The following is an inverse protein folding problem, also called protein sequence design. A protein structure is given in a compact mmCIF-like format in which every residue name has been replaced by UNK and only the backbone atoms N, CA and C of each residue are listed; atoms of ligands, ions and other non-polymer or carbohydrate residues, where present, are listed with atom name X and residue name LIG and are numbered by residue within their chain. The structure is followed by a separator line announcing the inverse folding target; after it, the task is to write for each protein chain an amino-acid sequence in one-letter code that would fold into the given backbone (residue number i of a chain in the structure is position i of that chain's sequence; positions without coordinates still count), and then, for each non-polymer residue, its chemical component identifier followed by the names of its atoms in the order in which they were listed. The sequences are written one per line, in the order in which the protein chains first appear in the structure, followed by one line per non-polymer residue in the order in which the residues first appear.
data_IF_018787874789
#
_entry.id   IF_018787874789
#
_cell.length_a   1.000
_cell.length_b   1.000
_cell.length_c   1.000
_cell.angle_alpha   90.00
_cell.angle_beta   90.00
_cell.angle_gamma   90.00
#
_symmetry.space_group_name_H-M   'P 1'
#
loop_
_entity.id
_entity.type
_entity.pdbx_description
1 polymer ?
#
# COMPACT_ATOMS: atom_id res chain seq x y z
N UNK A 1 3.02 1.35 14.85
CA UNK A 1 3.11 -0.22 15.42
C UNK A 1 3.18 -1.26 14.38
N UNK A 2 1.62 -1.33 13.36
CA UNK A 2 1.80 -2.12 11.88
C UNK A 2 2.90 -2.11 11.45
N UNK A 3 3.29 -0.52 10.73
CA UNK A 3 4.25 -0.33 9.73
C UNK A 3 5.82 -0.93 9.86
N UNK A 4 5.69 -0.28 11.79
CA UNK A 4 7.32 -1.06 12.24
C UNK A 4 7.26 -2.75 11.99
N UNK A 5 6.31 -3.32 12.39
CA UNK A 5 6.18 -4.75 12.33
C UNK A 5 6.53 -5.44 10.96
N UNK A 6 5.51 -4.64 9.83
CA UNK A 6 5.55 -5.17 8.42
C UNK A 6 7.01 -5.20 8.11
N UNK A 7 7.51 -3.61 8.19
CA UNK A 7 9.23 -3.44 7.96
C UNK A 7 9.87 -4.98 8.32
N UNK A 8 10.11 -5.16 9.84
CA UNK A 8 10.69 -6.41 10.33
C UNK A 8 10.66 -7.39 9.79
N UNK A 9 9.21 -7.92 8.85
CA UNK A 9 9.11 -8.57 8.31
C UNK A 9 9.88 -8.87 6.92
N UNK A 10 9.34 -7.67 6.19
CA UNK A 10 9.90 -7.34 5.20
C UNK A 10 11.69 -7.60 4.88
N UNK A 11 12.19 -6.98 6.03
CA UNK A 11 13.71 -6.97 6.06
C UNK A 11 14.08 -8.35 6.35
N UNK A 12 13.23 -9.17 7.08
CA UNK A 12 13.50 -10.52 7.76
C UNK A 12 12.30 -11.43 7.29
N UNK A 13 12.20 -12.24 6.15
CA UNK A 13 10.94 -12.76 5.70
C UNK A 13 11.02 -14.31 6.28
N UNK A 14 10.09 -15.37 6.57
CA UNK A 14 10.59 -16.43 6.75
C UNK A 14 10.91 -17.24 5.68
N UNK A 15 12.04 -18.07 6.23
CA UNK A 15 12.69 -19.63 5.35
C UNK A 15 11.26 -19.75 4.08
N UNK A 16 11.72 -19.29 2.90
CA UNK A 16 10.82 -20.09 1.44
C UNK A 16 9.99 -18.94 1.72
N UNK A 17 10.09 -18.53 2.03
CA UNK A 17 8.98 -16.76 1.92
C UNK A 17 9.49 -16.22 0.19
N UNK A 18 10.33 -15.61 0.02
CA UNK A 18 11.16 -15.34 -1.51
C UNK A 18 12.68 -15.39 -1.56
N UNK A 19 12.95 -15.89 -2.38
CA UNK A 19 14.31 -16.29 -3.22
C UNK A 19 15.04 -14.70 -3.39
N UNK A 20 14.71 -13.34 -3.27
CA UNK A 20 14.68 -12.46 -3.48
C UNK A 20 14.68 -11.02 -2.75
N UNK A 21 15.09 -10.09 -2.16
CA UNK A 21 15.10 -8.72 -1.56
C UNK A 21 13.58 -8.25 -1.32
N UNK A 22 12.51 -8.36 -0.60
CA UNK A 22 11.01 -7.65 -0.82
C UNK A 22 11.16 -6.44 -0.70
N UNK A 23 12.88 -5.58 -0.35
CA UNK A 23 12.71 -4.50 -0.33
C UNK A 23 13.68 -3.72 -0.80
N UNK A 24 13.86 -2.95 -1.80
CA UNK A 24 15.66 -1.85 -2.08
C UNK A 24 15.14 -0.90 -1.93
N UNK A 25 16.42 -0.92 -1.10
CA UNK A 25 16.51 0.76 -0.42
C UNK A 25 16.60 1.69 -1.31
N UNK A 26 15.44 2.98 -1.45
CA UNK A 26 15.72 4.01 -2.02
C UNK A 26 15.58 5.07 -1.39
N UNK A 27 15.86 6.14 -1.18
CA UNK A 27 15.37 7.37 -0.75
C UNK A 27 14.37 8.17 -1.34
N UNK A 28 13.35 9.07 -0.76
CA UNK A 28 12.23 9.63 -1.61
C UNK A 28 12.26 11.08 -1.08
N UNK A 29 12.21 12.02 -2.01
CA UNK A 29 12.31 13.04 -1.82
C UNK A 29 10.39 13.11 -2.23
N UNK A 30 9.56 14.24 -1.10
CA UNK A 30 8.45 15.08 -0.96
C UNK A 30 8.47 16.21 -1.40
N UNK A 31 8.11 16.63 -2.43
CA UNK A 31 8.31 18.12 -2.91
C UNK A 31 7.07 18.77 -2.02
N UNK A 32 7.37 19.82 -1.85
CA UNK A 32 6.04 21.09 -1.37
C UNK A 32 6.60 22.41 -2.24
N UNK A 33 5.18 22.34 -2.73
CA UNK A 33 5.24 23.67 -3.64
C UNK A 33 4.31 24.99 -3.09
N UNK A 34 4.37 25.85 -3.26
CA UNK A 34 4.07 27.29 -2.34
C UNK A 34 2.44 27.08 -2.21
N UNK A 35 1.97 26.47 -3.42
CA UNK A 35 0.48 26.29 -3.49
C UNK A 35 0.37 25.66 -2.12
N UNK A 36 1.06 24.41 -1.61
CA UNK A 36 0.52 23.44 -0.73
C UNK A 36 1.40 24.02 0.62
N UNK A 37 2.07 25.10 0.80
CA UNK A 37 3.15 25.23 2.01
C UNK A 37 2.22 25.77 2.91
N UNK A 38 0.95 26.21 2.76
CA UNK A 38 -0.16 26.02 4.11
C UNK A 38 -0.84 25.15 4.04
N UNK A 39 -0.71 23.91 3.29
CA UNK A 39 -1.11 22.88 4.21
C UNK A 39 -0.31 22.28 4.81
N UNK A 40 -0.86 22.13 6.35
CA UNK A 40 -0.24 22.02 7.79
C UNK A 40 0.81 20.63 7.37
N UNK A 41 2.29 20.38 6.25
CA UNK A 41 2.92 19.19 6.84
C UNK A 41 4.03 19.69 7.98
N UNK A 42 3.14 19.65 9.09
CA UNK A 42 3.63 19.77 10.22
C UNK A 42 5.28 18.83 10.12
N UNK A 43 6.16 18.88 10.29
CA UNK A 43 7.41 17.96 10.14
C UNK A 43 7.37 17.07 11.11
N UNK A 44 7.37 17.43 12.62
CA UNK A 44 7.06 16.52 13.82
C UNK A 44 5.71 15.85 14.10
N UNK A 45 4.71 16.55 13.10
CA UNK A 45 3.31 15.38 13.21
C UNK A 45 3.98 14.20 12.29
N UNK A 46 4.07 14.64 11.05
CA UNK A 46 4.09 13.38 9.86
C UNK A 46 5.80 12.31 10.28
N UNK A 47 6.30 13.00 11.45
CA UNK A 47 7.54 11.95 11.65
C UNK A 47 7.05 11.02 12.84
N UNK A 48 6.12 11.74 13.85
CA UNK A 48 5.39 11.08 14.66
C UNK A 48 4.06 9.93 14.27
N UNK A 49 3.40 10.15 13.17
CA UNK A 49 2.11 9.54 12.56
C UNK A 49 2.76 8.81 11.58
N UNK A 50 4.29 8.66 10.76
CA UNK A 50 5.10 7.68 10.38
C UNK A 50 5.70 6.95 10.81
N UNK A 51 6.64 7.41 11.81
CA UNK A 51 7.26 6.40 12.52
C UNK A 51 8.81 6.73 12.15
N UNK A 52 9.12 7.67 11.15
CA UNK A 52 10.46 7.19 10.66
C UNK A 52 11.35 9.03 10.84
N UNK A 53 12.24 9.06 10.44
CA UNK A 53 12.79 10.20 10.56
C UNK A 53 12.94 10.46 8.84
N UNK A 54 12.59 12.21 8.62
CA UNK A 54 12.01 12.38 8.37
C UNK A 54 12.80 14.10 8.17
N UNK A 55 13.82 14.65 7.17
CA UNK A 55 14.79 15.41 7.03
C UNK A 55 14.13 16.99 6.38
N UNK A 56 13.59 17.63 6.59
CA UNK A 56 13.35 18.92 5.77
C UNK A 56 14.63 19.28 5.35
N UNK A 57 14.45 19.84 3.75
CA UNK A 57 15.46 20.24 3.21
C UNK A 57 15.46 21.44 2.37
N UNK A 58 16.15 22.71 1.89
CA UNK A 58 15.91 23.61 1.02
C UNK A 58 15.87 23.09 -0.53
N UNK A 59 15.71 24.28 -1.13
CA UNK A 59 15.39 24.09 -2.53
C UNK A 59 16.71 23.79 -3.14
N UNK A 60 17.53 23.99 -3.08
CA UNK A 60 19.02 23.71 -3.09
C UNK A 60 19.90 22.58 -3.42
N UNK A 61 19.55 21.86 -2.27
CA UNK A 61 19.69 20.35 -1.77
C UNK A 61 18.14 19.49 -2.86
N UNK A 62 16.95 20.39 -2.78
CA UNK A 62 16.22 18.82 -3.57
C UNK A 62 16.71 19.51 -4.92
N UNK A 63 17.37 20.30 -5.55
CA UNK A 63 18.01 20.23 -6.79
C UNK A 63 19.17 19.46 -7.07
N UNK A 64 20.48 19.18 -6.25
CA UNK A 64 20.92 18.37 -6.34
C UNK A 64 20.76 16.62 -5.99
N UNK A 65 19.50 17.02 -5.21
CA UNK A 65 18.61 14.97 -5.43
C UNK A 65 18.56 15.13 -6.54
N UNK A 66 17.80 15.93 -7.25
CA UNK A 66 16.63 16.27 -8.64
C UNK A 66 17.17 17.19 -9.47
N UNK A 67 18.30 17.22 -10.66
CA UNK A 67 18.40 18.34 -10.84
C UNK A 67 17.25 18.76 -12.08
N UNK A 68 16.66 17.70 -12.40
CA UNK A 68 15.41 17.95 -13.59
C UNK A 68 14.43 18.99 -12.67
N UNK A 69 14.20 18.79 -11.84
CA UNK A 69 13.17 19.90 -10.56
C UNK A 69 12.91 21.69 -11.02
N UNK A 70 11.82 21.52 -11.39
CA UNK A 70 11.25 23.01 -11.41
C UNK A 70 11.09 24.35 -10.72
N UNK A 71 12.73 25.17 -10.55
CA UNK A 71 12.87 25.62 -9.09
C UNK A 71 11.37 26.74 -8.39
N UNK A 72 10.65 26.95 -9.99
CA UNK A 72 9.75 27.53 -9.94
C UNK A 72 8.43 27.26 -9.07
N UNK A 73 8.49 25.46 -9.17
CA UNK A 73 7.94 24.97 -8.53
C UNK A 73 7.50 24.19 -6.97
N UNK A 74 8.90 24.76 -6.50
CA UNK A 74 8.95 23.88 -5.67
C UNK A 74 9.55 24.48 -4.34
N UNK A 75 8.96 25.12 -3.38
CA UNK A 75 9.23 26.13 -2.21
C UNK A 75 10.23 24.63 -1.35
N UNK A 76 10.55 23.81 -1.15
CA UNK A 76 11.11 23.33 -0.17
C UNK A 76 11.12 21.74 -0.13
N UNK A 77 11.46 20.13 0.13
CA UNK A 77 11.47 19.09 0.27
C UNK A 77 11.49 18.54 1.54
N UNK A 78 11.28 17.72 1.74
CA UNK A 78 11.29 16.20 2.76
C UNK A 78 11.91 15.47 2.29
N UNK A 79 13.30 14.76 2.78
CA UNK A 79 14.15 13.55 2.73
C UNK A 79 13.55 12.47 3.41
N UNK A 80 13.42 11.68 2.97
CA UNK A 80 13.42 10.31 3.48
C UNK A 80 14.46 9.49 2.97
N UNK A 81 15.42 9.01 4.09
CA UNK A 81 16.82 8.14 3.70
C UNK A 81 16.34 6.57 3.91
N UNK A 82 15.63 6.56 4.32
CA UNK A 82 15.25 5.23 4.56
C UNK A 82 14.19 4.34 4.12
N UNK A 83 13.63 5.17 3.16
CA UNK A 83 12.59 4.65 2.37
C UNK A 83 12.96 3.73 1.35
N UNK A 84 11.87 3.13 0.50
CA UNK A 84 12.42 2.04 -0.33
C UNK A 84 11.21 1.25 -1.17
N UNK A 85 11.38 1.32 -2.08
CA UNK A 85 11.10 0.43 -2.81
C UNK A 85 10.36 -1.29 -2.77
N UNK A 86 9.43 -1.80 -2.72
CA UNK A 86 8.80 -2.76 -2.13
C UNK A 86 8.47 -3.96 -3.58
N UNK A 87 8.62 -4.50 -3.72
CA UNK A 87 8.66 -5.71 -5.01
C UNK A 87 7.36 -6.14 -4.42
N UNK A 88 6.08 -6.02 -5.02
CA UNK A 88 5.28 -6.24 -4.88
C UNK A 88 4.65 -7.92 -5.42
N UNK A 89 5.34 -8.15 -6.29
CA UNK A 89 5.49 -9.93 -6.71
C UNK A 89 5.84 -10.59 -5.72
N UNK A 90 6.79 -10.76 -5.34
CA UNK A 90 7.42 -11.64 -4.46
C UNK A 90 6.79 -11.55 -2.77
N UNK A 91 6.28 -10.66 -2.51
CA UNK A 91 5.52 -10.69 -1.61
C UNK A 91 3.90 -10.99 -1.51
N UNK A 92 3.43 -10.71 -2.85
CA UNK A 92 2.45 -10.98 -3.29
C UNK A 92 2.57 -12.72 -3.27
N UNK A 93 3.24 -13.37 -4.09
CA UNK A 93 3.44 -14.97 -4.17
C UNK A 93 4.46 -15.53 -3.35
N UNK A 94 5.24 -14.88 -2.19
CA UNK A 94 5.52 -15.20 -0.73
C UNK A 94 4.15 -15.96 -0.07
N UNK A 95 2.54 -15.18 0.31
CA UNK A 95 2.10 -15.24 1.08
C UNK A 95 1.27 -16.15 0.40
N UNK A 96 0.61 -16.44 -1.50
CA UNK A 96 0.55 -17.79 -1.69
C UNK A 96 0.57 -18.47 -1.26
N UNK A 97 2.04 -18.82 -2.06
CA UNK A 97 2.65 -19.66 -1.24
C UNK A 97 2.29 -20.93 0.34
N UNK A 98 2.76 -19.49 1.27
CA UNK A 98 2.18 -20.23 2.59
C UNK A 98 0.86 -20.45 2.72
N UNK A 99 -0.22 -19.87 2.19
CA UNK A 99 -1.43 -20.00 2.35
C UNK A 99 -1.67 -21.07 1.59
N UNK A 100 -1.27 -21.47 0.27
CA UNK A 100 -1.96 -23.13 -0.12
C UNK A 100 -0.72 -24.43 0.70
N UNK A 101 0.15 -24.09 1.35
CA UNK A 101 0.95 -24.91 1.84
C UNK A 101 0.07 -25.10 2.98
N UNK A 102 -0.77 -24.07 3.47
CA UNK A 102 -1.78 -24.27 4.66
C UNK A 102 -2.93 -25.08 4.37
N UNK A 103 -3.17 -25.55 2.85
CA UNK A 103 -4.25 -26.11 2.84
C UNK A 103 -5.39 -25.12 2.46
N UNK A 104 -5.16 -23.89 1.37
CA UNK A 104 -6.03 -22.83 1.27
C UNK A 104 -5.97 -22.99 -0.15
N UNK A 105 -7.08 -22.70 -0.70
CA UNK A 105 -7.66 -22.77 -1.95
C UNK A 105 -7.57 -21.73 -2.44
N UNK A 106 -6.61 -21.10 -3.91
CA UNK A 106 -7.09 -19.98 -4.25
C UNK A 106 -8.28 -20.19 -5.45
N UNK A 107 -9.21 -19.33 -5.21
CA UNK A 107 -10.31 -19.65 -6.81
C UNK A 107 -10.36 -18.02 -7.69
N UNK A 108 -9.98 -17.75 -8.64
CA UNK A 108 -9.68 -16.71 -9.60
C UNK A 108 -10.91 -16.74 -10.32
N UNK A 109 -11.07 -15.80 -11.11
CA UNK A 109 -12.39 -15.16 -11.91
C UNK A 109 -13.91 -15.88 -11.30
N UNK A 110 -13.59 -15.35 -9.67
CA UNK A 110 -14.78 -15.41 -8.92
C UNK A 110 -15.44 -14.23 -8.14
N UNK A 111 -15.73 -13.46 -9.04
CA UNK A 111 -16.56 -12.16 -8.44
C UNK A 111 -17.41 -12.48 -7.58
N UNK A 112 -17.99 -11.80 -6.09
CA UNK A 112 -18.91 -12.08 -5.97
C UNK A 112 -20.10 -11.39 -6.17
N UNK A 113 -20.96 -12.25 -6.24
CA UNK A 113 -22.42 -11.82 -6.76
C UNK A 113 -23.26 -11.53 -5.59
N UNK A 114 -23.09 -12.29 -4.61
CA UNK A 114 -24.30 -12.39 -2.64
C UNK A 114 -23.32 -12.90 -2.23
N UNK A 115 -23.95 -12.45 -0.65
CA UNK A 115 -23.50 -12.91 0.58
C UNK A 115 -24.26 -12.72 1.18
N UNK A 116 -24.79 -13.67 1.94
CA UNK A 116 -26.17 -14.00 2.90
C UNK A 116 -25.56 -14.76 4.24
N UNK A 117 -25.83 -14.43 5.51
CA UNK A 117 -25.93 -15.47 6.37
C UNK A 117 -26.97 -15.91 6.80
N UNK A 118 -26.87 -17.88 6.68
CA UNK A 118 -28.10 -18.56 6.95
C UNK A 118 -27.27 -19.32 7.69
N UNK A 119 -28.27 -20.04 8.59
CA UNK A 119 -27.39 -21.14 9.61
C UNK A 119 -26.48 -21.26 10.33
N UNK A 120 -26.17 -19.76 10.85
CA UNK A 120 -25.18 -19.34 11.46
C UNK A 120 -23.54 -19.64 10.50
N UNK A 121 -23.69 -20.02 9.28
CA UNK A 121 -22.81 -19.37 8.23
C UNK A 121 -23.30 -18.95 7.01
N UNK A 122 -21.82 -18.23 6.38
CA UNK A 122 -22.04 -17.53 5.39
C UNK A 122 -21.95 -18.09 4.17
N UNK A 123 -23.21 -17.87 3.02
CA UNK A 123 -23.11 -18.20 1.81
C UNK A 123 -22.84 -17.45 1.04
N UNK A 124 -21.72 -17.64 0.23
CA UNK A 124 -20.89 -16.65 -0.83
C UNK A 124 -21.47 -17.41 -2.30
N UNK A 125 -22.02 -16.31 -2.95
CA UNK A 125 -22.49 -16.40 -4.62
C UNK A 125 -21.45 -15.46 -5.34
N UNK A 126 -20.35 -16.18 -6.46
CA UNK A 126 -19.73 -16.20 -6.99
C UNK A 126 -20.12 -16.60 -8.55
N UNK A 127 -18.81 -15.35 -9.31
CA UNK A 127 -19.12 -16.50 -10.78
C UNK A 127 -18.66 -17.65 -10.97
N UNK A 128 -18.01 -18.18 -9.92
CA UNK A 128 -17.20 -19.59 -9.90
C UNK A 128 -18.00 -20.70 -9.17
N UNK A 129 -18.70 -20.28 -8.44
CA UNK A 129 -19.97 -21.13 -8.02
C UNK A 129 -19.84 -20.62 -6.73
N UNK A 130 -20.60 -21.10 -5.57
CA UNK A 130 -21.29 -20.90 -4.58
C UNK A 130 -20.07 -21.61 -3.22
N UNK A 131 -19.94 -20.96 -2.12
CA UNK A 131 -19.09 -21.34 -0.89
C UNK A 131 -19.73 -21.06 0.30
N UNK A 132 -19.15 -21.92 1.47
CA UNK A 132 -20.20 -21.58 2.44
C UNK A 132 -18.66 -21.59 3.39
N UNK A 133 -19.18 -20.74 4.12
CA UNK A 133 -18.14 -20.43 5.56
C UNK A 133 -18.26 -19.96 7.05
N UNK A 134 -18.04 -20.05 7.89
CA UNK A 134 -18.27 -19.52 9.19
C UNK A 134 -17.79 -18.69 9.33
N UNK A 135 -17.23 -18.10 8.28
CA UNK A 135 -16.25 -16.24 8.57
C UNK A 135 -16.07 -15.64 7.49
N UNK A 136 -16.53 -14.90 7.20
CA UNK A 136 -15.97 -13.87 5.47
C UNK A 136 -15.20 -12.79 6.37
N UNK A 137 -13.45 -12.78 5.16
CA UNK A 137 -13.08 -12.02 5.80
C UNK A 137 -12.98 -10.88 4.37
N UNK A 138 -13.51 -9.21 4.40
CA UNK A 138 -13.34 -8.43 3.25
C UNK A 138 -11.97 -7.84 3.29
N UNK A 139 -11.00 -8.15 2.15
CA UNK A 139 -10.03 -7.88 1.77
C UNK A 139 -10.43 -6.95 -0.03
N UNK A 140 -11.57 -6.70 0.07
CA UNK A 140 -11.93 -5.85 -1.55
C UNK A 140 -11.05 -4.80 -2.26
N UNK A 141 -10.43 -4.12 -0.75
CA UNK A 141 -9.90 -2.64 -1.20
C UNK A 141 -10.88 -1.82 -1.73
N UNK A 142 -10.72 -1.13 -2.68
CA UNK A 142 -11.70 0.20 -2.92
C UNK A 142 -13.11 -0.57 -3.17
N UNK A 143 -13.12 -2.05 -3.06
CA UNK A 143 -14.65 -2.64 -3.30
C UNK A 143 -15.26 -2.71 -2.20
N UNK A 144 -14.91 -2.25 -0.59
CA UNK A 144 -14.85 -2.75 0.77
C UNK A 144 -16.16 -2.70 1.40
N UNK A 145 -16.65 -1.40 0.63
CA UNK A 145 -18.24 -0.88 1.12
C UNK A 145 -19.11 -1.40 0.35
N UNK A 146 -19.06 -2.03 -0.73
CA UNK A 146 -19.43 -2.67 -1.94
C UNK A 146 -19.83 -4.26 -1.48
N UNK A 147 -18.84 -4.89 -0.66
CA UNK A 147 -19.19 -6.34 0.14
C UNK A 147 -19.43 -6.05 1.30
N UNK A 148 -19.36 -4.56 2.08
CA UNK A 148 -19.75 -4.83 3.32
C UNK A 148 -21.29 -4.32 3.20
N UNK A 149 -21.91 -3.80 2.30
CA UNK A 149 -23.22 -3.98 1.80
C UNK A 149 -23.89 -4.83 1.41
N UNK A 150 -23.29 -5.64 0.86
CA UNK A 150 -23.85 -6.57 0.72
C UNK A 150 -23.86 -8.03 1.66
N UNK A 151 -23.42 -7.70 2.90
CA UNK A 151 -23.28 -8.72 3.51
C UNK A 151 -23.99 -7.82 5.17
N UNK A 152 -24.98 -6.58 4.55
CA UNK A 152 -26.13 -6.02 5.91
C UNK A 152 -24.85 -4.82 6.64
N UNK A 153 -23.78 -4.75 6.50
CA UNK A 153 -23.21 -3.87 7.03
C UNK A 153 -23.25 -2.48 6.84
N UNK A 154 -22.73 -1.32 7.51
CA UNK A 154 -23.06 0.41 7.27
C UNK A 154 -21.53 0.32 6.63
N UNK A 155 -21.76 1.27 5.37
CA UNK A 155 -20.60 2.24 4.94
C UNK A 155 -20.14 2.47 5.69
N UNK A 156 -18.58 2.52 5.30
CA UNK A 156 -17.30 2.92 6.34
C UNK A 156 -17.40 4.04 5.31
N UNK A 157 -17.72 4.60 4.26
CA UNK A 157 -17.62 5.56 3.18
C UNK A 157 -16.15 5.99 2.29
N UNK A 158 -15.86 4.67 2.25
CA UNK A 158 -14.78 4.11 1.41
C UNK A 158 -14.54 5.12 -0.21
N UNK A 159 -13.88 6.03 -0.55
CA UNK A 159 -13.92 6.72 -2.12
C UNK A 159 -12.51 6.17 -2.52
N UNK A 160 -12.56 5.18 -3.45
CA UNK A 160 -11.85 4.66 -4.34
C UNK A 160 -11.53 6.02 -4.99
N UNK A 161 -10.27 6.45 -4.92
CA UNK A 161 -9.46 7.49 -5.75
C UNK A 161 -8.04 6.71 -6.57
N UNK A 162 -8.04 7.06 -8.06
CA UNK A 162 -6.71 6.76 -8.45
C UNK A 162 -5.52 7.76 -8.75
N UNK A 163 -4.82 6.88 -8.29
CA UNK A 163 -3.36 6.86 -8.48
C UNK A 163 -2.47 7.09 -9.54
N UNK A 164 -2.09 8.10 -9.73
CA UNK A 164 -1.02 7.77 -11.19
C UNK A 164 0.43 8.06 -10.46
N UNK A 165 1.56 6.88 -10.96
CA UNK A 165 2.93 6.85 -11.22
C UNK A 165 3.55 6.49 -12.57
N UNK A 166 4.36 7.11 -12.64
CA UNK A 166 4.92 6.76 -13.94
C UNK A 166 6.36 7.26 -13.11
N UNK A 167 7.09 6.59 -14.57
CA UNK A 167 9.03 6.22 -14.62
C UNK A 167 9.17 7.48 -15.72
N UNK A 168 10.34 8.35 -15.85
CA UNK A 168 10.75 8.42 -17.48
C UNK A 168 12.52 8.71 -17.03
N UNK A 169 12.88 8.41 -18.39
CA UNK A 169 14.27 8.43 -18.34
C UNK A 169 14.96 9.67 -17.77
N UNK A 170 15.90 9.40 -16.55
CA UNK A 170 16.48 11.09 -16.35
C UNK A 170 17.35 11.45 -17.39
N UNK A 171 18.51 12.40 -17.09
CA UNK A 171 19.10 13.04 -18.01
C UNK A 171 20.30 12.09 -18.09
N UNK A 172 20.76 12.20 -19.15
CA UNK A 172 22.15 11.17 -19.30
C UNK A 172 22.96 12.59 -18.75
N UNK A 173 23.46 11.82 -17.64
CA UNK A 173 24.71 12.56 -16.69
C UNK A 173 25.84 12.33 -17.22
#
# INVERSE_FOLDING_TARGET
ALSEETRSFIDNPPEGFSDAPLLNKRAVLLLISDDTADAHFDEESLSHVMGRILFPIDLKTCLEHCPVLRADKVARGIWEPEAGDIDVHPIHGGYLRLARKAGAELVCDADVLGLERRDGAWQVESRAGSFSAPLVVNCTGAWGDVLGEMAGASPVGLQPMRRTAFTFKGPEG
#
